data_IF_721812453553
#
_entry.id   IF_721812453553
#
_cell.length_a   1.000
_cell.length_b   1.000
_cell.length_c   1.000
_cell.angle_alpha   90.00
_cell.angle_beta   90.00
_cell.angle_gamma   90.00
#
_symmetry.space_group_name_H-M   'P 1'
#
loop_
_entity.id
_entity.type
_entity.pdbx_description
1 polymer ?
#
# COMPACT_ATOMS: atom_id res chain seq x y z
N UNK A 1 28.21 -5.85 -45.41
CA UNK A 1 27.42 -4.33 -44.72
C UNK A 1 26.13 -5.23 -43.76
N UNK A 2 26.98 -4.66 -42.93
CA UNK A 2 26.01 -4.66 -41.94
C UNK A 2 25.39 -3.68 -41.40
N UNK A 3 23.98 -3.77 -41.85
CA UNK A 3 22.77 -2.63 -41.71
C UNK A 3 22.66 -2.78 -40.21
N UNK A 4 22.94 -1.81 -39.54
CA UNK A 4 22.80 -1.28 -37.91
C UNK A 4 20.90 -1.43 -38.55
N UNK A 5 20.57 -2.05 -37.65
CA UNK A 5 19.32 -1.95 -37.37
C UNK A 5 18.80 -1.55 -35.84
N UNK A 6 19.28 -0.04 -35.85
CA UNK A 6 18.04 0.74 -35.01
C UNK A 6 16.75 0.07 -34.99
N UNK A 7 16.70 -1.04 -34.25
CA UNK A 7 15.28 -1.52 -34.26
C UNK A 7 14.48 -0.50 -33.37
N UNK A 8 13.62 0.38 -34.00
CA UNK A 8 12.35 1.24 -33.48
C UNK A 8 11.90 1.22 -31.94
N UNK A 9 12.89 2.44 -31.89
CA UNK A 9 12.95 2.66 -30.14
C UNK A 9 10.94 3.08 -30.30
N UNK A 10 10.05 3.23 -31.28
CA UNK A 10 8.98 3.57 -30.75
C UNK A 10 8.14 3.15 -31.43
N UNK A 11 8.00 1.03 -31.52
CA UNK A 11 7.22 0.25 -31.62
C UNK A 11 6.94 -1.12 -30.20
N UNK A 12 6.58 -0.95 -29.74
CA UNK A 12 6.04 -1.77 -28.73
C UNK A 12 5.72 -3.02 -28.58
N UNK A 13 4.81 -3.03 -29.51
CA UNK A 13 3.87 -4.37 -30.29
C UNK A 13 3.60 -4.40 -32.04
N UNK A 14 3.00 -4.92 -32.61
CA UNK A 14 2.66 -5.34 -33.50
C UNK A 14 1.62 -6.91 -34.29
N UNK A 15 0.16 -6.37 -34.88
CA UNK A 15 -0.76 -7.26 -34.84
C UNK A 15 -1.28 -7.21 -36.29
N UNK A 16 -0.88 -8.17 -36.57
CA UNK A 16 -0.78 -8.69 -38.20
C UNK A 16 -0.22 -7.13 -39.25
N UNK A 17 -1.07 -5.76 -39.36
CA UNK A 17 0.05 -4.65 -40.00
C UNK A 17 -0.50 -3.51 -38.94
N UNK A 18 -1.11 -3.77 -38.12
CA UNK A 18 -1.51 -2.41 -37.07
C UNK A 18 -0.02 -2.54 -35.90
N UNK A 19 0.27 -1.52 -35.67
CA UNK A 19 1.52 -0.72 -34.56
C UNK A 19 1.43 -0.64 -33.61
N UNK A 20 1.49 -0.90 -32.49
CA UNK A 20 1.39 0.02 -31.13
C UNK A 20 2.69 0.36 -31.22
N UNK A 21 2.66 1.82 -30.66
CA UNK A 21 3.95 2.50 -30.29
C UNK A 21 4.16 2.66 -29.09
N UNK A 22 4.80 3.27 -28.47
CA UNK A 22 5.54 3.58 -27.36
C UNK A 22 4.76 4.83 -27.03
N UNK A 23 4.33 6.48 -27.47
CA UNK A 23 3.44 6.93 -27.41
C UNK A 23 1.98 6.22 -26.75
N UNK A 24 1.28 5.57 -27.94
CA UNK A 24 0.13 4.65 -27.80
C UNK A 24 0.43 4.34 -26.42
N UNK A 25 1.29 3.45 -26.03
CA UNK A 25 1.47 2.66 -24.76
C UNK A 25 1.59 3.53 -23.24
N UNK A 26 2.45 4.44 -23.65
CA UNK A 26 2.15 5.62 -23.10
C UNK A 26 0.84 6.34 -22.39
N UNK A 27 -0.10 6.72 -23.82
CA UNK A 27 -1.32 7.61 -23.06
C UNK A 27 -2.29 6.20 -22.72
N UNK A 28 -2.14 4.88 -23.22
CA UNK A 28 -2.82 3.62 -22.83
C UNK A 28 -2.34 3.78 -21.24
N UNK A 29 -1.52 3.73 -20.57
CA UNK A 29 -1.04 4.07 -18.97
C UNK A 29 -1.65 5.11 -18.37
N UNK A 30 -2.12 6.11 -18.99
CA UNK A 30 -2.14 7.03 -18.59
C UNK A 30 -3.72 7.22 -18.55
N UNK A 31 -4.59 6.73 -19.54
CA UNK A 31 -6.27 6.82 -19.39
C UNK A 31 -6.39 5.57 -18.43
N UNK A 32 -5.77 4.27 -18.22
CA UNK A 32 -6.31 3.54 -17.16
C UNK A 32 -5.19 3.73 -15.37
N UNK A 33 -5.12 4.67 -15.61
CA UNK A 33 -4.32 5.70 -14.55
C UNK A 33 -3.56 4.66 -13.62
N UNK A 34 -3.22 3.81 -14.47
CA UNK A 34 -1.47 2.95 -14.09
C UNK A 34 -0.32 3.60 -14.04
N UNK A 35 -0.31 4.91 -15.14
CA UNK A 35 1.21 5.37 -15.40
C UNK A 35 1.32 6.41 -14.02
N UNK A 36 0.78 6.89 -13.24
CA UNK A 36 1.01 7.86 -12.13
C UNK A 36 1.77 6.63 -11.42
N UNK A 37 1.15 5.77 -10.74
CA UNK A 37 1.57 4.55 -10.02
C UNK A 37 3.15 3.93 -10.08
N UNK A 38 3.38 3.69 -11.38
CA UNK A 38 4.78 3.36 -12.27
C UNK A 38 5.41 4.46 -11.92
N UNK A 39 5.74 5.27 -12.25
CA UNK A 39 5.84 6.71 -12.10
C UNK A 39 6.47 7.38 -10.66
N UNK A 40 5.67 7.18 -9.77
CA UNK A 40 5.33 7.16 -8.20
C UNK A 40 6.91 5.93 -8.23
N UNK A 41 6.53 4.77 -8.10
CA UNK A 41 7.66 3.73 -7.90
C UNK A 41 8.51 4.28 -8.60
N UNK A 42 8.61 4.83 -9.57
CA UNK A 42 10.16 5.11 -10.08
C UNK A 42 11.10 6.13 -9.00
N UNK A 43 10.11 6.81 -9.00
CA UNK A 43 10.52 8.57 -8.25
C UNK A 43 11.07 8.14 -6.72
N UNK A 44 10.17 7.37 -6.28
CA UNK A 44 10.67 6.43 -5.17
C UNK A 44 11.77 5.97 -5.49
N UNK A 45 12.15 4.73 -5.89
CA UNK A 45 13.67 4.33 -6.00
C UNK A 45 14.53 5.26 -6.55
N UNK A 46 14.23 5.85 -7.02
CA UNK A 46 15.54 6.98 -7.49
C UNK A 46 16.41 7.92 -6.28
N UNK A 47 14.85 8.31 -5.94
CA UNK A 47 15.43 9.46 -4.38
C UNK A 47 15.86 8.32 -3.57
N UNK A 48 15.95 7.15 -3.28
CA UNK A 48 15.86 6.45 -1.91
C UNK A 48 17.72 5.50 -2.51
N UNK A 49 17.81 5.59 -4.19
CA UNK A 49 19.14 5.63 -4.67
C UNK A 49 20.11 7.27 -4.10
N UNK A 50 19.41 7.86 -4.56
CA UNK A 50 20.02 9.55 -4.42
C UNK A 50 20.63 9.81 -2.77
N UNK A 51 19.53 9.48 -1.73
CA UNK A 51 19.99 9.22 -0.37
C UNK A 51 21.10 8.13 -0.10
N UNK A 52 21.46 6.83 -0.68
CA UNK A 52 22.10 6.37 -0.48
C UNK A 52 23.26 6.86 -0.75
N UNK A 53 23.66 7.58 -2.67
CA UNK A 53 24.94 7.95 -2.86
C UNK A 53 25.79 9.59 -1.53
N UNK A 54 24.20 10.08 -0.93
CA UNK A 54 24.75 11.33 -0.23
C UNK A 54 24.81 10.84 1.00
N UNK A 55 24.47 9.66 1.76
CA UNK A 55 24.60 9.13 3.00
C UNK A 55 26.43 8.66 2.69
N UNK A 56 27.09 8.62 1.76
CA UNK A 56 27.85 7.90 1.35
C UNK A 56 28.27 6.34 1.17
N UNK A 57 27.14 6.24 1.01
CA UNK A 57 26.90 4.45 0.66
C UNK A 57 28.18 4.23 -0.65
N UNK A 58 28.61 2.95 -1.06
CA UNK A 58 29.36 2.46 -1.49
C UNK A 58 28.86 1.11 -2.11
N UNK A 59 29.11 0.76 -3.26
CA UNK A 59 28.41 -0.20 -3.75
C UNK A 59 30.03 -0.80 -4.28
N UNK A 60 29.81 -2.10 -4.11
CA UNK A 60 31.46 -2.83 -4.83
C UNK A 60 31.09 -3.57 -5.75
N UNK A 61 32.04 -4.16 -6.49
CA UNK A 61 31.66 -5.53 -7.53
C UNK A 61 31.11 -6.41 -7.53
N UNK A 62 31.53 -6.80 -6.20
CA UNK A 62 31.35 -8.32 -5.72
C UNK A 62 29.31 -8.08 -5.44
N UNK A 63 28.70 -7.00 -4.35
CA UNK A 63 28.00 -6.79 -4.22
C UNK A 63 26.92 -6.81 -5.48
N UNK A 64 26.92 -6.04 -6.76
CA UNK A 64 26.82 -6.18 -7.90
C UNK A 64 26.53 -7.68 -8.49
N UNK A 65 26.91 -7.98 -8.69
CA UNK A 65 27.29 -9.60 -9.04
C UNK A 65 27.07 -10.67 -8.53
N UNK A 66 26.51 -10.12 -6.78
CA UNK A 66 25.80 -11.10 -5.59
C UNK A 66 23.95 -11.19 -6.64
N UNK A 67 23.62 -9.49 -6.92
CA UNK A 67 22.50 -9.23 -6.85
C UNK A 67 21.96 -9.47 -8.48
N UNK A 68 22.82 -9.58 -9.36
CA UNK A 68 23.01 -9.91 -10.72
C UNK A 68 22.54 -11.60 -10.88
N UNK A 69 23.39 -12.41 -9.90
CA UNK A 69 23.29 -13.65 -9.63
C UNK A 69 21.98 -13.95 -9.23
N UNK A 70 21.74 -13.63 -8.01
CA UNK A 70 20.02 -13.31 -7.65
C UNK A 70 19.09 -12.89 -8.56
N UNK A 71 18.83 -12.24 -9.44
CA UNK A 71 18.08 -11.63 -10.50
C UNK A 71 18.07 -13.10 -11.88
N UNK A 72 19.08 -13.07 -12.03
CA UNK A 72 19.25 -14.45 -13.21
C UNK A 72 18.43 -15.92 -12.45
N UNK A 73 19.23 -16.21 -11.71
CA UNK A 73 18.16 -17.35 -10.62
C UNK A 73 16.82 -16.55 -10.51
N UNK A 74 16.45 -15.91 -9.82
CA UNK A 74 14.88 -15.67 -10.03
C UNK A 74 13.84 -15.49 -11.19
N UNK A 75 14.68 -14.95 -12.73
CA UNK A 75 14.08 -15.24 -13.56
C UNK A 75 14.38 -16.62 -14.82
N UNK A 76 14.88 -17.57 -14.53
CA UNK A 76 15.48 -18.95 -14.77
C UNK A 76 16.67 -18.83 -15.57
N UNK A 77 17.02 -17.78 -15.70
CA UNK A 77 18.27 -17.62 -15.99
C UNK A 77 19.70 -18.46 -16.07
N UNK A 78 19.77 -19.71 -16.38
CA UNK A 78 20.45 -20.56 -15.63
C UNK A 78 22.13 -20.32 -15.88
N UNK A 79 22.26 -19.90 -17.65
CA UNK A 79 23.46 -19.76 -18.32
C UNK A 79 23.74 -18.54 -18.76
N UNK A 80 24.79 -18.32 -19.08
CA UNK A 80 25.11 -16.85 -19.43
C UNK A 80 24.51 -16.32 -20.78
N UNK A 81 24.07 -17.24 -21.54
CA UNK A 81 23.60 -17.25 -23.20
C UNK A 81 22.02 -17.15 -22.93
N UNK A 82 21.88 -16.92 -21.38
CA UNK A 82 19.96 -17.04 -21.89
C UNK A 82 20.06 -15.67 -21.32
N UNK A 83 20.91 -15.09 -19.94
CA UNK A 83 20.65 -13.65 -20.04
C UNK A 83 21.63 -12.85 -21.08
N UNK A 84 22.00 -13.13 -22.18
CA UNK A 84 22.43 -12.29 -23.51
C UNK A 84 21.47 -12.48 -24.18
N UNK A 85 20.33 -13.32 -23.86
CA UNK A 85 19.15 -13.55 -25.13
C UNK A 85 18.09 -12.69 -24.48
N UNK A 86 18.03 -12.49 -22.99
CA UNK A 86 17.26 -11.94 -22.34
C UNK A 86 17.45 -10.24 -22.57
N UNK A 87 18.53 -9.81 -22.60
CA UNK A 87 19.09 -8.78 -23.05
C UNK A 87 18.82 -8.02 -24.17
N UNK A 88 19.28 -9.24 -25.16
CA UNK A 88 19.03 -8.76 -26.59
C UNK A 88 17.44 -8.46 -26.49
N UNK A 89 16.70 -9.24 -25.95
CA UNK A 89 14.99 -9.51 -26.18
C UNK A 89 14.44 -8.28 -25.82
N UNK A 90 15.41 -7.55 -24.59
CA UNK A 90 14.30 -6.15 -23.83
C UNK A 90 15.12 -5.09 -24.53
N UNK A 91 16.31 -5.27 -25.18
CA UNK A 91 16.96 -4.38 -25.60
C UNK A 91 17.92 -3.01 -25.00
N UNK A 92 18.54 -3.97 -24.00
CA UNK A 92 19.61 -3.27 -23.32
C UNK A 92 20.11 -3.66 -23.19
N UNK A 93 21.96 -2.62 -22.77
CA UNK A 93 23.16 -3.38 -22.92
C UNK A 93 23.55 -3.93 -21.43
N UNK A 94 25.13 -4.61 -21.10
CA UNK A 94 25.12 -4.56 -20.22
C UNK A 94 25.41 -3.98 -19.15
N UNK A 95 26.02 -3.08 -18.93
CA UNK A 95 26.53 -1.47 -18.90
C UNK A 95 24.71 -1.05 -18.05
N UNK A 96 23.95 -1.12 -18.91
CA UNK A 96 22.90 -0.89 -18.13
C UNK A 96 21.66 -1.60 -17.75
N UNK A 97 22.26 -2.87 -17.32
CA UNK A 97 21.76 -4.17 -16.53
C UNK A 97 23.30 -3.95 -15.48
N UNK A 98 24.44 -3.47 -15.59
CA UNK A 98 25.27 -3.24 -14.16
C UNK A 98 24.60 -2.55 -13.43
N UNK A 99 24.05 -0.89 -14.05
CA UNK A 99 23.92 0.39 -13.51
C UNK A 99 22.04 -0.20 -12.57
N UNK A 100 21.30 -0.60 -13.48
CA UNK A 100 20.12 -1.49 -12.93
C UNK A 100 20.42 -2.22 -11.70
N UNK A 101 21.41 -2.95 -11.59
CA UNK A 101 21.86 -3.83 -10.14
C UNK A 101 22.29 -2.86 -9.27
N UNK A 102 23.38 -2.22 -9.91
CA UNK A 102 23.73 -1.48 -8.57
C UNK A 102 22.21 -0.06 -7.81
N UNK A 103 21.70 -0.12 -8.72
CA UNK A 103 20.39 0.78 -8.11
C UNK A 103 20.11 -0.10 -7.06
N UNK A 104 19.95 -1.54 -7.60
CA UNK A 104 18.96 -2.32 -6.66
C UNK A 104 19.81 -2.55 -5.45
N UNK A 105 20.87 -2.86 -5.42
CA UNK A 105 21.83 -2.85 -4.20
C UNK A 105 21.82 -1.89 -3.01
N UNK A 106 21.72 -0.51 -3.64
CA UNK A 106 22.00 0.39 -3.31
C UNK A 106 20.55 1.14 -2.15
N UNK A 107 19.07 0.43 -2.93
CA UNK A 107 18.21 0.36 -2.42
C UNK A 107 17.72 -0.31 -1.12
N UNK A 108 18.22 -1.60 -1.43
CA UNK A 108 18.68 -2.95 -0.51
C UNK A 108 19.29 -2.15 1.06
N UNK A 109 20.74 -1.62 0.93
CA UNK A 109 21.32 -1.13 1.45
C UNK A 109 20.53 0.13 2.58
N UNK A 110 19.92 0.56 1.69
CA UNK A 110 18.79 1.88 2.54
C UNK A 110 17.57 1.26 2.94
N UNK A 111 17.19 0.03 2.87
CA UNK A 111 16.18 -0.61 3.27
C UNK A 111 16.53 -1.54 4.29
N UNK A 112 17.76 -2.05 4.46
CA UNK A 112 18.30 -2.51 5.35
C UNK A 112 18.63 -2.03 6.92
N UNK A 113 19.53 -0.68 6.31
CA UNK A 113 19.96 0.14 7.18
C UNK A 113 18.63 1.02 8.07
N UNK A 114 17.49 1.23 7.51
CA UNK A 114 16.23 1.54 7.67
C UNK A 114 15.17 0.73 8.93
N UNK A 115 15.13 -0.46 8.36
CA UNK A 115 14.28 -1.57 8.41
C UNK A 115 14.64 -2.78 9.29
N UNK A 116 16.18 -2.49 9.96
CA UNK A 116 16.66 -3.05 10.96
C UNK A 116 16.12 -3.74 11.93
N UNK A 117 16.24 -4.25 13.18
CA UNK A 117 15.63 -5.14 14.16
C UNK A 117 15.72 -4.00 15.14
N UNK A 118 16.87 -3.22 15.13
CA UNK A 118 16.47 -2.37 16.55
C UNK A 118 15.57 -1.13 16.05
N UNK A 119 15.21 -0.91 14.85
CA UNK A 119 14.64 0.38 14.27
C UNK A 119 13.18 -0.15 14.33
N UNK A 120 12.76 -1.03 13.79
CA UNK A 120 11.77 -1.73 13.83
C UNK A 120 10.83 -2.02 15.08
N UNK A 121 11.37 -2.66 16.35
CA UNK A 121 11.53 -2.72 17.21
C UNK A 121 10.88 -1.65 18.27
N UNK A 122 12.07 -0.58 18.34
CA UNK A 122 11.77 0.73 18.51
C UNK A 122 10.17 1.45 17.83
N UNK A 123 10.23 1.28 16.57
CA UNK A 123 9.01 2.05 16.04
C UNK A 123 8.02 1.23 16.39
N UNK A 124 7.66 0.28 16.18
CA UNK A 124 6.75 -0.46 17.01
C UNK A 124 5.89 0.08 18.30
N UNK A 125 7.30 -0.59 19.33
CA UNK A 125 7.05 -0.29 20.78
C UNK A 125 6.45 1.42 20.98
N UNK A 126 6.67 2.07 20.01
CA UNK A 126 6.25 3.84 20.20
C UNK A 126 5.03 4.22 19.04
N UNK A 127 4.82 2.98 18.65
CA UNK A 127 3.58 3.20 17.52
C UNK A 127 1.92 2.20 17.88
N UNK A 128 2.48 0.91 18.54
CA UNK A 128 1.63 -0.27 18.79
C UNK A 128 0.44 0.21 18.77
N UNK A 129 -0.49 0.63 19.47
CA UNK A 129 -2.11 0.72 19.79
C UNK A 129 -2.52 1.04 18.10
N UNK A 130 -1.65 1.95 17.28
CA UNK A 130 -1.56 2.32 16.04
C UNK A 130 -2.08 1.49 15.30
N UNK A 131 -1.64 0.29 15.51
CA UNK A 131 -1.61 -1.46 14.83
C UNK A 131 -2.65 -1.80 15.07
N UNK A 132 -3.47 -1.75 16.50
CA UNK A 132 -4.25 -2.60 16.51
C UNK A 132 -5.83 -2.14 15.45
N UNK A 133 -6.65 -3.42 15.28
CA UNK A 133 -7.69 -3.54 14.11
C UNK A 133 -8.74 -3.76 15.49
N UNK A 134 -10.03 -2.99 14.84
CA UNK A 134 -11.33 -3.65 15.30
C UNK A 134 -12.23 -4.23 14.38
N UNK A 135 -13.03 -5.57 14.65
CA UNK A 135 -14.37 -5.75 13.88
C UNK A 135 -15.45 -5.19 14.68
N UNK A 136 -16.50 -4.94 13.91
CA UNK A 136 -17.18 -4.31 14.56
C UNK A 136 -18.94 -4.84 13.63
N UNK A 137 -19.70 -4.60 13.92
CA UNK A 137 -21.13 -4.47 13.45
C UNK A 137 -21.84 -3.11 13.31
N UNK A 138 -22.58 -2.48 12.29
CA UNK A 138 -22.87 -1.40 12.56
C UNK A 138 -24.86 -0.97 12.14
N UNK A 139 -25.15 -0.15 12.15
CA UNK A 139 -26.52 0.11 11.91
C UNK A 139 -26.40 1.68 11.36
N UNK A 140 -26.66 1.60 10.20
CA UNK A 140 -26.45 3.38 9.72
C UNK A 140 -28.11 3.59 9.15
N UNK A 141 -28.54 4.60 9.75
CA UNK A 141 -29.94 5.20 10.19
C UNK A 141 -29.87 6.96 9.91
N UNK A 142 -31.02 7.03 8.78
CA UNK A 142 -31.30 8.69 8.75
C UNK A 142 -32.10 8.90 9.88
N UNK A 143 -31.65 10.50 10.17
CA UNK A 143 -32.34 11.02 11.23
C UNK A 143 -31.84 10.95 12.81
N UNK A 144 -31.40 11.76 13.17
CA UNK A 144 -31.28 11.56 14.54
C UNK A 144 -31.95 10.71 15.84
N UNK A 145 -33.83 11.40 15.42
CA UNK A 145 -34.59 10.94 16.37
C UNK A 145 -34.24 9.65 16.08
N UNK A 146 -34.74 8.96 14.99
CA UNK A 146 -34.99 7.40 14.88
C UNK A 146 -33.67 6.77 15.23
N UNK A 147 -32.30 6.71 15.62
CA UNK A 147 -31.14 6.88 15.93
C UNK A 147 -30.89 6.77 17.48
N UNK A 148 -31.96 7.64 17.91
CA UNK A 148 -31.23 7.55 19.29
C UNK A 148 -32.87 6.70 19.99
N UNK A 149 -34.07 6.42 19.42
CA UNK A 149 -35.47 5.39 19.58
C UNK A 149 -34.78 4.16 19.47
N UNK A 150 -33.68 4.21 18.79
CA UNK A 150 -32.95 2.60 18.03
C UNK A 150 -32.19 2.16 19.41
N UNK A 151 -31.00 2.85 19.65
CA UNK A 151 -30.33 2.79 20.65
C UNK A 151 -31.15 2.74 22.32
N UNK A 152 -32.11 3.58 21.94
CA UNK A 152 -32.93 3.35 23.87
C UNK A 152 -33.03 1.68 23.47
N UNK A 153 -33.91 1.26 22.47
CA UNK A 153 -34.27 -0.17 22.51
C UNK A 153 -33.07 -1.02 22.45
N UNK A 154 -32.04 -0.99 21.76
CA UNK A 154 -31.04 -1.77 22.02
C UNK A 154 -30.11 -1.54 23.41
N UNK A 155 -29.93 -0.47 24.26
CA UNK A 155 -29.81 -0.27 25.56
C UNK A 155 -30.68 -1.39 26.58
N UNK A 156 -32.36 -1.82 26.16
CA UNK A 156 -32.89 -2.91 26.66
C UNK A 156 -32.69 -4.33 26.04
N UNK A 157 -32.57 -4.23 25.38
CA UNK A 157 -32.48 -5.65 24.46
C UNK A 157 -31.47 -5.85 23.57
N UNK A 158 -30.12 -6.06 23.44
CA UNK A 158 -28.56 -5.33 23.06
C UNK A 158 -28.90 -7.04 22.02
N UNK A 159 -29.43 -7.86 22.20
CA UNK A 159 -29.53 -9.31 21.23
C UNK A 159 -30.09 -8.66 20.27
N UNK A 160 -31.12 -8.22 20.06
CA UNK A 160 -31.67 -7.80 18.79
C UNK A 160 -30.85 -6.83 17.66
N UNK A 161 -29.96 -6.60 17.86
CA UNK A 161 -29.01 -6.20 17.24
C UNK A 161 -29.03 -6.70 15.57
N UNK A 162 -28.92 -7.50 15.44
CA UNK A 162 -28.78 -8.68 13.99
C UNK A 162 -30.10 -8.39 13.45
N UNK A 163 -31.16 -8.46 14.15
CA UNK A 163 -32.76 -7.69 13.37
C UNK A 163 -32.41 -6.84 13.04
N UNK A 164 -31.92 -5.36 13.96
CA UNK A 164 -32.11 -3.75 13.82
C UNK A 164 -30.91 -3.60 12.62
N UNK A 165 -30.38 -4.48 12.89
CA UNK A 165 -29.21 -4.00 11.37
C UNK A 165 -29.88 -4.73 9.89
N UNK A 166 -30.73 -5.67 9.91
CA UNK A 166 -31.22 -6.39 8.91
C UNK A 166 -32.87 -4.93 8.64
N UNK A 167 -33.30 -5.20 9.31
CA UNK A 167 -34.78 -4.15 9.29
C UNK A 167 -34.63 -2.46 9.04
N UNK A 168 -33.78 -2.06 10.35
CA UNK A 168 -33.30 -0.20 10.15
C UNK A 168 -32.27 0.09 9.15
N UNK A 169 -31.28 -0.69 9.19
CA UNK A 169 -29.83 0.01 8.37
C UNK A 169 -30.05 0.30 6.86
N UNK A 170 -29.77 1.54 6.84
CA UNK A 170 -30.05 1.86 5.20
C UNK A 170 -28.42 1.72 4.28
N UNK A 171 -27.72 0.62 4.95
CA UNK A 171 -26.27 0.28 4.25
C UNK A 171 -26.57 -1.26 3.55
N UNK A 172 -26.84 -0.70 2.60
CA UNK A 172 -26.81 -2.38 1.94
C UNK A 172 -26.16 -3.17 1.75
N UNK A 173 -24.97 -2.40 1.43
CA UNK A 173 -23.28 -3.56 1.30
C UNK A 173 -23.30 -4.53 2.66
N UNK A 174 -23.76 -3.97 3.42
CA UNK A 174 -23.52 -4.87 4.70
C UNK A 174 -24.60 -5.43 5.75
N UNK A 175 -25.74 -4.56 5.53
CA UNK A 175 -26.82 -5.33 5.59
C UNK A 175 -27.39 -7.13 5.35
N UNK A 176 -26.90 -7.08 4.79
CA UNK A 176 -27.25 -8.38 4.77
C UNK A 176 -26.13 -9.87 5.30
N UNK A 177 -25.03 -8.88 5.92
CA UNK A 177 -23.46 -9.53 6.08
C UNK A 177 -23.76 -9.28 7.95
N UNK A 178 -25.05 -8.89 8.32
CA UNK A 178 -24.56 -8.46 9.64
C UNK A 178 -24.28 -7.09 10.07
N UNK A 179 -24.24 -6.09 9.36
CA UNK A 179 -23.72 -4.91 9.78
C UNK A 179 -21.87 -5.16 9.63
N UNK A 180 -21.46 -6.33 8.95
CA UNK A 180 -20.37 -6.67 10.11
C UNK A 180 -19.20 -5.76 9.01
N UNK A 181 -17.93 -5.05 9.56
CA UNK A 181 -16.87 -4.44 9.42
C UNK A 181 -15.61 -5.25 9.71
N UNK A 182 -14.74 -5.59 9.35
CA UNK A 182 -13.57 -6.20 9.87
C UNK A 182 -12.03 -5.39 9.70
N UNK A 183 -11.30 -5.75 10.93
CA UNK A 183 -9.66 -5.23 10.57
C UNK A 183 -10.00 -3.19 10.38
N UNK A 184 -10.84 -3.04 10.95
CA UNK A 184 -10.77 -1.46 10.95
C UNK A 184 -9.24 -1.31 11.62
N UNK A 185 -8.41 -0.11 11.03
CA UNK A 185 -7.75 0.10 11.54
C UNK A 185 -7.46 1.46 12.24
N UNK A 186 -6.84 1.72 13.49
CA UNK A 186 -7.05 2.90 14.39
C UNK A 186 -6.67 4.29 13.17
N UNK A 187 -7.98 5.41 13.43
CA UNK A 187 -7.78 6.55 12.86
C UNK A 187 -8.34 6.44 11.38
N UNK A 188 -9.19 5.22 11.20
CA UNK A 188 -10.14 5.35 10.00
C UNK A 188 -11.70 5.98 10.16
N UNK A 189 -11.60 5.81 11.22
CA UNK A 189 -13.25 6.00 11.82
C UNK A 189 -12.92 7.66 12.03
N UNK A 190 -14.63 8.36 11.84
CA UNK A 190 -14.49 9.64 12.70
C UNK A 190 -13.75 9.35 14.28
N UNK A 191 -13.63 10.51 14.52
CA UNK A 191 -12.34 10.91 15.85
C UNK A 191 -13.39 10.09 17.15
N UNK A 192 -14.60 10.56 17.61
CA UNK A 192 -15.08 10.04 18.63
C UNK A 192 -15.45 8.66 18.83
N UNK A 193 -15.98 8.11 17.08
CA UNK A 193 -16.23 6.93 16.64
C UNK A 193 -14.99 5.47 17.43
N UNK A 194 -14.03 6.24 16.70
CA UNK A 194 -12.56 5.74 16.58
C UNK A 194 -12.18 5.48 18.34
N UNK A 195 -12.03 6.62 19.10
CA UNK A 195 -12.19 6.46 20.49
C UNK A 195 -12.97 5.60 21.13
N UNK A 196 -14.16 5.69 20.93
CA UNK A 196 -15.42 4.54 21.53
C UNK A 196 -14.46 3.16 21.44
N UNK A 197 -14.70 2.71 19.95
CA UNK A 197 -14.08 1.43 19.41
C UNK A 197 -13.25 0.80 19.85
N UNK A 198 -12.00 1.60 20.03
CA UNK A 198 -11.05 0.81 20.60
C UNK A 198 -10.37 1.16 22.20
N UNK A 199 -11.38 2.06 23.01
CA UNK A 199 -11.57 1.88 24.19
C UNK A 199 -12.51 0.58 24.91
N UNK A 200 -13.03 0.27 23.85
CA UNK A 200 -14.67 -0.28 24.39
C UNK A 200 -14.45 -2.14 24.34
N UNK A 201 -15.34 -3.18 24.99
CA UNK A 201 -14.75 -4.62 25.06
C UNK A 201 -15.77 -4.93 24.63
N UNK A 202 -15.45 -6.19 23.63
CA UNK A 202 -16.14 -6.92 22.77
C UNK A 202 -17.85 -7.01 23.33
N UNK A 203 -18.71 -6.79 22.39
CA UNK A 203 -20.12 -7.14 22.56
C UNK A 203 -20.84 -5.85 23.26
N UNK A 204 -19.80 -4.68 23.62
CA UNK A 204 -20.68 -3.00 23.38
C UNK A 204 -21.43 -2.78 22.46
N UNK A 205 -22.09 -1.91 22.87
CA UNK A 205 -22.70 -0.90 21.84
C UNK A 205 -22.55 0.33 22.26
N UNK A 206 -22.38 0.79 20.92
CA UNK A 206 -22.24 2.52 21.42
C UNK A 206 -22.96 3.25 20.22
N UNK A 207 -22.90 4.57 20.13
CA UNK A 207 -23.71 5.62 19.46
C UNK A 207 -25.15 6.22 20.20
N UNK A 208 -25.71 6.72 19.24
CA UNK A 208 -25.48 6.96 17.70
C UNK A 208 -24.76 8.12 17.63
N UNK A 209 -23.55 7.74 16.12
CA UNK A 209 -22.52 8.41 16.34
C UNK A 209 -22.76 9.56 14.55
N UNK A 210 -22.88 10.88 14.74
CA UNK A 210 -23.24 11.38 13.32
C UNK A 210 -22.02 10.87 12.33
N UNK A 211 -22.48 10.93 11.17
CA UNK A 211 -21.32 10.56 10.05
C UNK A 211 -21.33 11.80 9.57
N UNK A 212 -20.15 12.69 9.57
CA UNK A 212 -18.86 13.64 8.80
C UNK A 212 -20.50 14.94 8.54
N UNK A 213 -21.12 15.28 9.52
CA UNK A 213 -22.09 16.19 9.72
C UNK A 213 -23.18 16.42 8.79
N UNK A 214 -23.35 15.28 8.26
CA UNK A 214 -24.47 14.92 8.04
C UNK A 214 -25.95 14.26 8.85
N UNK A 215 -27.03 13.99 8.14
CA UNK A 215 -28.59 13.52 8.84
C UNK A 215 -28.13 12.01 8.91
N UNK A 216 -27.29 11.73 8.84
CA UNK A 216 -26.67 9.82 8.99
C UNK A 216 -26.20 9.51 10.21
N UNK A 217 -26.73 8.81 11.28
CA UNK A 217 -26.45 8.42 12.40
C UNK A 217 -25.87 6.92 12.17
N UNK A 218 -25.02 6.35 12.69
CA UNK A 218 -24.48 5.52 13.27
C UNK A 218 -24.46 4.98 14.66
N UNK A 219 -25.21 3.33 14.94
CA UNK A 219 -24.69 2.55 16.38
C UNK A 219 -24.06 1.50 15.67
N UNK A 220 -22.99 1.06 16.21
CA UNK A 220 -21.96 0.27 16.25
C UNK A 220 -22.33 -0.59 17.86
N UNK A 221 -21.83 -2.16 16.88
CA UNK A 221 -21.10 -3.33 18.10
C UNK A 221 -19.95 -3.71 18.25
N UNK A 222 -19.18 -3.50 19.29
CA UNK A 222 -17.77 -4.17 19.03
C UNK A 222 -17.67 -5.10 18.97
N UNK A 223 -17.35 -6.11 18.17
CA UNK A 223 -16.93 -7.90 18.22
C UNK A 223 -15.65 -8.04 18.84
N UNK A 224 -14.90 -7.26 18.09
CA UNK A 224 -13.46 -7.83 18.49
C UNK A 224 -12.42 -6.94 18.69
N UNK A 225 -11.52 -6.59 19.23
CA UNK A 225 -10.47 -5.28 19.28
C UNK A 225 -9.26 -6.11 19.32
N UNK A 226 -8.49 -6.24 18.57
CA UNK A 226 -7.31 -7.18 18.18
C UNK A 226 -6.01 -6.25 18.88
N UNK A 227 -5.05 -6.76 19.65
CA UNK A 227 -4.08 -6.01 19.59
C UNK A 227 -3.42 -6.57 18.71
N UNK A 228 -2.19 -5.80 17.93
CA UNK A 228 -1.26 -5.65 17.41
C UNK A 228 0.23 -6.44 18.04
N UNK A 229 0.49 -7.50 17.30
CA UNK A 229 2.18 -7.90 17.64
C UNK A 229 3.18 -7.71 16.79
N UNK A 230 4.06 -7.38 17.16
CA UNK A 230 5.38 -7.12 15.87
C UNK A 230 5.17 -7.77 14.74
N UNK A 231 4.91 -9.54 15.08
CA UNK A 231 5.02 -10.46 14.06
C UNK A 231 3.61 -10.33 13.24
N UNK A 232 2.70 -9.88 13.49
CA UNK A 232 1.21 -9.88 13.24
C UNK A 232 1.36 -8.70 12.22
N UNK A 233 2.24 -7.15 12.28
CA UNK A 233 2.34 -6.38 11.53
C UNK A 233 3.65 -6.07 10.77
N UNK A 234 4.44 -6.85 10.78
CA UNK A 234 5.52 -6.98 10.72
C UNK A 234 6.20 -5.68 8.78
N UNK A 235 5.02 -6.27 7.99
CA UNK A 235 5.38 -5.52 6.90
C UNK A 235 4.71 -4.29 6.72
N UNK A 236 3.51 -4.01 7.47
CA UNK A 236 3.17 -2.51 7.83
C UNK A 236 3.98 -1.58 8.67
N UNK A 237 4.70 -2.26 9.36
CA UNK A 237 5.99 -1.50 10.13
C UNK A 237 6.26 -0.84 8.87
N UNK A 238 7.31 -2.15 8.10
CA UNK A 238 8.39 -1.79 7.34
C UNK A 238 7.72 -0.48 5.63
N UNK A 239 6.24 -0.90 5.79
CA UNK A 239 5.80 0.17 4.35
C UNK A 239 6.03 1.33 5.31
N UNK A 240 5.28 1.78 6.58
CA UNK A 240 4.94 2.96 7.32
C UNK A 240 6.26 3.48 7.46
N UNK A 241 7.35 2.52 8.26
CA UNK A 241 8.63 3.45 8.07
C UNK A 241 9.60 3.82 7.07
N UNK A 242 9.44 2.89 5.62
CA UNK A 242 9.78 3.47 4.88
C UNK A 242 9.06 4.80 4.00
N UNK A 243 7.84 4.85 3.98
CA UNK A 243 7.13 6.04 3.50
C UNK A 243 7.38 7.33 4.43
N UNK A 244 7.25 6.82 5.78
CA UNK A 244 7.54 8.36 5.97
C UNK A 244 9.33 8.65 6.26
N UNK A 245 10.27 7.36 6.32
CA UNK A 245 11.32 8.07 5.85
C UNK A 245 11.59 8.77 4.66
N UNK A 246 10.95 8.07 3.14
CA UNK A 246 10.80 8.70 2.44
C UNK A 246 10.02 9.64 2.34
N UNK A 247 9.33 10.44 2.50
CA UNK A 247 8.59 11.47 2.72
C UNK A 247 9.64 12.79 3.22
N UNK A 248 10.08 11.64 4.22
CA UNK A 248 11.31 12.88 4.61
C UNK A 248 12.70 13.39 3.23
N UNK A 249 13.00 12.10 2.96
CA UNK A 249 14.09 12.80 1.85
C UNK A 249 13.29 13.73 0.71
N UNK A 250 12.23 13.24 0.26
CA UNK A 250 11.17 13.44 -0.95
C UNK A 250 11.65 15.23 -0.46
N UNK A 251 11.45 16.20 0.90
CA UNK A 251 11.40 17.13 1.30
C UNK A 251 12.79 18.15 0.80
N UNK A 252 13.87 17.33 0.68
CA UNK A 252 14.65 17.82 0.37
C UNK A 252 15.56 17.29 -1.02
N UNK A 253 14.26 16.86 -1.81
CA UNK A 253 14.53 16.86 -3.85
C UNK A 253 13.59 17.36 -4.25
N UNK A 254 13.98 18.08 -5.43
CA UNK A 254 12.95 18.83 -6.08
C UNK A 254 12.74 17.79 -6.90
N UNK A 255 11.02 17.77 -7.02
CA UNK A 255 10.76 16.77 -7.71
C UNK A 255 9.52 17.43 -9.12
N UNK A 256 10.07 17.43 -10.41
CA UNK A 256 9.10 18.13 -11.50
C UNK A 256 8.94 17.24 -12.15
N UNK A 257 7.80 16.88 -11.98
CA UNK A 257 6.68 16.36 -13.60
C UNK A 257 6.67 16.93 -14.55
N UNK A 258 7.43 17.14 -15.69
CA UNK A 258 7.03 17.53 -16.96
C UNK A 258 5.73 16.67 -17.13
N UNK A 259 4.80 17.46 -17.63
CA UNK A 259 3.71 17.04 -17.75
C UNK A 259 3.37 16.60 -20.15
#
# INVERSE_FOLDING_TARGET
>A
MKKWRLKLMNTVAKINDEIITTDQFIKFLKFSNEFNDLMERLIRNKITVHAAKKMGMSVSVEEIQDAADDFRRCMGMHRAKDTQNWMDNIGISSEEFESFMSEHVYRKKILDTILNHENTEKYFRLNAPKFDTADICHIVVEGEEKAKELMALLEEEPENFDEFVKEYSSDDETRFTGGRITGISRGILPPEMDAKVFNSTPGEIAGPFRVNGSEVYEIIRITEVKTASQESVKEKISETMYDEWLEKQMKEHTVLLEN
#
